data_IF_088266024634
#
_entry.id   IF_088266024634
#
_cell.length_a   1.000
_cell.length_b   1.000
_cell.length_c   1.000
_cell.angle_alpha   90.00
_cell.angle_beta   90.00
_cell.angle_gamma   90.00
#
_symmetry.space_group_name_H-M   'P 1'
#
loop_
_entity.id
_entity.type
_entity.pdbx_description
1 polymer ?
#
# COMPACT_ATOMS: atom_id res chain seq x y z
N UNK A 1 10.61 -4.45 -0.10
CA UNK A 1 11.51 -3.89 1.14
C UNK A 1 11.76 -3.81 2.47
N UNK A 2 12.38 -3.39 3.62
CA UNK A 2 12.37 -4.30 4.93
C UNK A 2 11.89 -2.80 5.71
N UNK A 3 10.69 -2.93 6.32
CA UNK A 3 10.26 -2.15 7.33
C UNK A 3 11.36 -1.92 8.60
N UNK A 4 11.95 -2.46 8.87
CA UNK A 4 13.06 -2.10 10.03
C UNK A 4 14.61 -1.29 9.40
N UNK A 5 14.58 -1.70 8.57
CA UNK A 5 16.68 -1.12 8.29
C UNK A 5 16.23 -0.22 6.78
N UNK A 6 15.18 -0.38 6.03
CA UNK A 6 14.73 0.53 4.87
C UNK A 6 15.44 0.18 3.71
N UNK A 7 15.99 -1.37 3.82
CA UNK A 7 16.70 -1.52 2.56
C UNK A 7 16.25 -2.75 1.36
N UNK A 8 16.02 -2.91 0.39
CA UNK A 8 15.47 -3.48 -0.57
C UNK A 8 16.77 -5.17 -0.47
N UNK A 9 15.26 -5.83 -0.65
CA UNK A 9 15.88 -7.10 -0.38
C UNK A 9 15.07 -8.13 -0.81
N UNK A 10 15.60 -8.77 -1.36
CA UNK A 10 15.19 -10.13 -2.73
C UNK A 10 14.53 -11.52 -1.49
N UNK A 11 15.55 -12.01 -0.70
CA UNK A 11 14.89 -13.00 0.41
C UNK A 11 15.02 -12.24 1.40
N UNK A 12 13.46 -11.64 2.08
CA UNK A 12 13.16 -11.11 2.90
C UNK A 12 12.84 -11.85 4.13
N UNK A 13 12.56 -13.09 4.01
CA UNK A 13 12.33 -14.00 5.04
C UNK A 13 13.95 -14.35 6.08
N UNK A 14 14.96 -14.32 4.93
CA UNK A 14 15.74 -15.13 5.54
C UNK A 14 17.06 -13.62 5.83
N UNK A 15 16.68 -12.77 5.45
CA UNK A 15 16.95 -10.98 6.25
C UNK A 15 16.34 -10.76 7.02
N UNK A 16 15.52 -11.00 7.76
CA UNK A 16 14.56 -11.03 8.60
C UNK A 16 14.99 -12.21 10.12
N UNK A 17 15.59 -12.79 9.80
CA UNK A 17 16.14 -13.77 10.40
C UNK A 17 17.53 -13.66 11.08
N UNK A 18 18.22 -12.90 10.02
CA UNK A 18 19.72 -12.89 10.44
C UNK A 18 19.78 -11.34 11.19
N UNK A 19 19.09 -10.18 10.63
CA UNK A 19 19.40 -8.99 10.86
C UNK A 19 18.31 -8.41 11.79
N UNK A 20 16.96 -9.21 11.85
CA UNK A 20 15.84 -8.47 12.88
C UNK A 20 15.22 -9.44 13.42
N UNK A 21 16.13 -10.32 14.00
CA UNK A 21 15.64 -11.73 15.14
C UNK A 21 14.81 -11.08 16.22
N UNK A 22 15.10 -10.18 17.06
CA UNK A 22 14.69 -9.55 18.42
C UNK A 22 13.18 -8.74 17.65
N UNK A 23 13.02 -8.65 16.49
CA UNK A 23 11.53 -7.70 16.22
C UNK A 23 10.31 -8.32 16.88
N UNK A 24 9.31 -8.31 17.74
CA UNK A 24 8.40 -8.91 18.11
C UNK A 24 7.71 -9.52 16.77
N UNK A 25 6.84 -9.27 15.70
CA UNK A 25 6.10 -10.21 14.65
C UNK A 25 7.36 -11.14 13.85
N UNK A 26 8.95 -10.72 14.16
CA UNK A 26 9.95 -12.15 13.40
C UNK A 26 10.02 -12.60 14.40
N UNK A 27 10.32 -12.42 15.79
CA UNK A 27 10.29 -14.10 16.41
C UNK A 27 8.62 -14.06 16.47
N UNK A 28 7.75 -13.75 16.17
CA UNK A 28 6.07 -14.43 16.34
C UNK A 28 6.12 -15.34 14.25
N UNK A 29 7.48 -15.12 13.54
CA UNK A 29 7.15 -15.88 12.35
C UNK A 29 8.24 -17.20 12.59
N UNK A 30 9.00 -17.01 13.61
CA UNK A 30 10.19 -17.41 13.53
C UNK A 30 10.03 -18.75 14.25
N UNK A 31 8.70 -18.71 15.90
CA UNK A 31 7.92 -19.80 16.20
C UNK A 31 7.43 -20.99 15.64
N UNK A 32 6.55 -20.16 14.11
CA UNK A 32 5.94 -20.63 13.50
C UNK A 32 6.59 -21.70 12.96
N UNK A 33 6.36 -22.83 12.38
CA UNK A 33 6.79 -24.07 11.14
C UNK A 33 7.13 -24.18 10.20
N UNK A 34 8.37 -24.23 9.37
CA UNK A 34 9.04 -24.01 8.61
C UNK A 34 8.13 -24.77 7.24
N UNK A 35 7.86 -23.79 6.82
CA UNK A 35 6.74 -24.11 5.29
C UNK A 35 5.51 -24.00 5.55
N UNK A 36 5.59 -23.99 6.63
CA UNK A 36 3.92 -23.86 7.42
C UNK A 36 2.99 -22.25 6.24
N UNK A 37 1.68 -22.68 6.28
CA UNK A 37 0.79 -21.33 5.24
C UNK A 37 0.68 -20.09 6.71
N UNK A 38 0.76 -20.21 7.99
CA UNK A 38 0.75 -19.02 8.78
C UNK A 38 1.98 -18.14 8.46
N UNK A 39 2.95 -19.25 8.73
CA UNK A 39 4.83 -18.76 8.62
C UNK A 39 4.61 -17.56 7.62
N UNK A 40 4.41 -18.30 6.02
CA UNK A 40 4.06 -17.78 5.03
C UNK A 40 3.74 -16.11 5.26
N UNK A 41 2.38 -16.43 5.70
CA UNK A 41 1.65 -15.15 5.80
C UNK A 41 2.31 -14.06 6.73
N UNK A 42 2.35 -14.42 8.01
CA UNK A 42 3.48 -13.22 8.76
C UNK A 42 4.59 -12.53 8.05
N UNK A 43 5.30 -13.52 7.30
CA UNK A 43 6.49 -13.17 5.88
C UNK A 43 5.98 -11.92 5.58
N UNK A 44 4.96 -12.36 4.60
CA UNK A 44 4.34 -11.61 3.65
C UNK A 44 3.74 -10.20 4.24
N UNK A 45 3.14 -10.30 5.37
CA UNK A 45 2.28 -9.07 5.91
C UNK A 45 3.78 -8.19 6.57
N UNK A 46 4.80 -8.41 7.04
CA UNK A 46 5.80 -7.91 7.17
C UNK A 46 6.18 -7.39 5.80
N UNK A 47 6.50 -8.09 4.85
CA UNK A 47 7.11 -7.87 3.26
C UNK A 47 5.82 -6.45 2.85
N UNK A 48 4.54 -6.44 2.92
CA UNK A 48 3.42 -5.76 2.45
C UNK A 48 3.79 -4.40 3.32
N UNK A 49 4.06 -4.32 4.61
CA UNK A 49 4.31 -3.15 5.58
C UNK A 49 5.06 -2.46 4.81
N UNK A 50 6.29 -3.17 4.55
CA UNK A 50 8.11 -2.64 3.97
C UNK A 50 7.65 -1.93 2.51
N UNK A 51 6.79 -2.73 1.66
CA UNK A 51 6.91 -2.29 0.66
C UNK A 51 5.78 -0.80 0.26
N UNK A 52 4.73 -0.72 1.50
CA UNK A 52 3.80 -0.15 1.67
C UNK A 52 4.52 1.53 2.06
N UNK A 53 5.23 1.00 2.93
CA UNK A 53 6.02 2.39 3.67
C UNK A 53 7.13 2.77 2.52
N UNK A 54 7.89 2.26 1.53
CA UNK A 54 8.21 2.34 0.63
C UNK A 54 8.00 3.38 -0.53
N UNK A 55 6.39 2.58 -0.92
CA UNK A 55 5.54 3.37 -1.85
C UNK A 55 5.04 4.65 -1.42
N UNK A 56 4.97 4.70 -0.27
CA UNK A 56 4.22 5.82 0.26
C UNK A 56 4.75 7.54 1.05
N UNK A 57 6.25 6.76 1.58
CA UNK A 57 7.58 7.70 1.56
C UNK A 57 8.50 8.43 0.57
N UNK A 58 8.32 9.87 0.45
CA UNK A 58 8.97 10.09 -0.42
C UNK A 58 10.55 10.76 -0.23
N UNK A 59 10.82 10.32 1.00
CA UNK A 59 12.41 10.46 0.82
C UNK A 59 12.85 8.87 1.06
N UNK A 60 12.09 7.97 0.41
CA UNK A 60 12.58 6.60 0.40
C UNK A 60 12.60 6.10 -1.03
N UNK A 61 11.97 7.07 -1.70
CA UNK A 61 11.47 6.58 -3.05
C UNK A 61 11.41 7.89 -4.23
N UNK A 62 12.33 7.69 -4.64
CA UNK A 62 12.16 8.49 -5.84
C UNK A 62 10.98 8.33 -7.50
N UNK A 63 9.88 7.84 -6.87
CA UNK A 63 9.20 7.56 -7.96
C UNK A 63 9.18 6.16 -8.85
N UNK A 64 9.89 4.88 -7.91
CA UNK A 64 9.19 3.92 -8.16
C UNK A 64 8.02 3.21 -7.46
N UNK A 65 7.17 1.84 -8.00
CA UNK A 65 6.39 1.33 -7.28
C UNK A 65 6.35 0.17 -7.35
N UNK A 66 6.35 -0.35 -5.95
CA UNK A 66 6.18 -1.89 -5.95
C UNK A 66 5.22 -2.48 -4.98
N UNK A 67 4.22 -2.94 -6.60
CA UNK A 67 3.29 -4.11 -6.62
C UNK A 67 3.49 -5.61 -6.03
N UNK A 68 2.52 -5.81 -5.96
CA UNK A 68 2.10 -7.18 -5.28
C UNK A 68 2.44 -7.93 -6.54
N UNK A 69 1.82 -7.91 -7.93
CA UNK A 69 1.91 -8.86 -8.78
C UNK A 69 1.95 -8.05 -9.96
N UNK A 70 3.20 -8.95 -10.53
CA UNK A 70 3.91 -8.29 -11.42
C UNK A 70 3.42 -7.39 -12.56
N UNK A 71 3.51 -6.25 -13.01
CA UNK A 71 2.75 -5.28 -13.84
C UNK A 71 2.80 -5.57 -15.50
N UNK A 72 1.56 -5.29 -15.89
CA UNK A 72 1.59 -5.09 -17.46
C UNK A 72 3.19 -4.33 -18.06
N UNK A 73 3.09 -4.69 -19.71
CA UNK A 73 3.43 -3.42 -20.29
C UNK A 73 2.66 -1.74 -20.10
N UNK A 74 1.53 -2.02 -20.50
CA UNK A 74 0.94 -0.63 -19.96
C UNK A 74 0.99 -0.30 -18.45
N UNK A 75 0.27 -1.02 -17.77
CA UNK A 75 0.42 -0.93 -16.40
C UNK A 75 2.01 -0.17 -15.65
N UNK A 76 2.88 -0.54 -16.35
CA UNK A 76 4.09 -0.28 -15.79
C UNK A 76 4.03 1.13 -16.31
N UNK A 77 3.43 1.98 -17.05
CA UNK A 77 3.64 3.41 -17.68
C UNK A 77 3.09 4.45 -16.67
N UNK A 78 2.57 4.09 -15.40
CA UNK A 78 1.80 4.79 -14.65
C UNK A 78 0.62 4.24 -13.66
N UNK A 79 1.87 4.91 -12.68
CA UNK A 79 1.71 4.01 -10.77
C UNK A 79 -0.22 4.44 -10.26
N UNK A 80 -0.87 5.32 -11.50
CA UNK A 80 -2.30 5.44 -10.79
C UNK A 80 -3.42 4.51 -11.15
N UNK A 81 -2.84 3.18 -11.58
CA UNK A 81 -3.43 2.16 -12.00
C UNK A 81 -3.83 1.28 -10.76
N UNK A 82 -2.81 1.69 -9.76
CA UNK A 82 -2.70 0.83 -8.61
C UNK A 82 -2.88 1.54 -7.39
N UNK A 83 -3.91 0.80 -6.49
CA UNK A 83 -4.13 1.21 -5.31
C UNK A 83 -3.80 0.42 -4.22
N UNK A 84 -3.29 0.78 -2.87
CA UNK A 84 -2.95 -0.40 -1.77
C UNK A 84 -4.78 -0.64 -1.47
N UNK A 85 -4.46 -2.02 -0.76
CA UNK A 85 -5.79 -2.78 -0.03
C UNK A 85 -5.70 -2.24 1.03
N UNK A 86 -6.62 -1.77 1.76
CA UNK A 86 -7.03 -0.99 3.46
C UNK A 86 -7.21 -2.04 3.88
N UNK A 87 -6.88 -3.62 3.94
CA UNK A 87 -7.06 -4.30 5.23
C UNK A 87 -5.16 -4.86 5.09
N UNK A 88 -4.93 -4.60 3.84
CA UNK A 88 -3.03 -5.68 3.78
C UNK A 88 -1.79 -4.36 3.32
N UNK A 89 -2.42 -3.59 3.16
CA UNK A 89 -1.40 -2.41 2.66
C UNK A 89 -0.68 -2.86 1.53
N UNK A 90 -1.19 -3.86 0.37
CA UNK A 90 -0.35 -4.53 -0.26
C UNK A 90 -0.92 -3.59 -2.00
N UNK A 91 -0.42 -3.40 -2.85
CA UNK A 91 -0.88 -2.32 -3.94
C UNK A 91 -1.08 -3.51 -5.02
N UNK A 92 -2.28 -3.16 -5.71
CA UNK A 92 -2.75 -4.13 -6.58
C UNK A 92 -3.53 -3.16 -7.53
N UNK A 93 -3.68 -3.81 -8.86
CA UNK A 93 -4.27 -3.16 -10.01
C UNK A 93 -5.56 -2.55 -9.36
N UNK A 94 -6.10 -1.77 -9.79
CA UNK A 94 -7.40 -1.33 -9.49
C UNK A 94 -8.34 -2.57 -10.44
N UNK A 95 -8.35 -2.79 -11.05
CA UNK A 95 -9.34 -4.18 -11.67
C UNK A 95 -9.00 -5.11 -10.97
N UNK A 96 -8.14 -5.68 -9.94
CA UNK A 96 -7.97 -6.67 -9.23
C UNK A 96 -8.46 -6.49 -7.72
N UNK A 97 -8.25 -5.31 -7.53
CA UNK A 97 -7.91 -5.06 -6.44
C UNK A 97 -9.34 -5.66 -5.25
N UNK A 98 -10.80 -5.63 -6.08
CA UNK A 98 -11.88 -6.09 -5.76
C UNK A 98 -12.12 -7.54 -5.50
N UNK A 99 -11.72 -8.33 -6.25
CA UNK A 99 -11.28 -9.37 -6.14
C UNK A 99 -10.57 -9.97 -5.01
N UNK A 100 -9.46 -9.21 -4.85
CA UNK A 100 -8.16 -9.74 -3.62
C UNK A 100 -8.86 -9.04 -2.18
N UNK A 101 -9.69 -7.68 -2.21
CA UNK A 101 -10.24 -7.53 -1.29
C UNK A 101 -11.35 -8.59 -0.47
N UNK A 102 -12.25 -9.31 -1.41
CA UNK A 102 -13.28 -10.38 -1.22
C UNK A 102 -12.60 -11.49 -0.26
N UNK A 103 -10.87 -11.76 -0.38
CA UNK A 103 -10.69 -12.72 -0.45
C UNK A 103 -9.76 -12.19 1.22
N UNK A 104 -8.72 -11.30 0.81
CA UNK A 104 -8.59 -11.21 2.04
C UNK A 104 -8.72 -9.82 3.58
N UNK A 105 -10.49 -9.22 3.09
CA UNK A 105 -10.75 -8.73 4.13
C UNK A 105 -11.98 -10.09 4.90
N UNK A 106 -11.93 -10.85 4.25
CA UNK A 106 -13.31 -11.92 4.14
C UNK A 106 -15.02 -11.63 4.22
N UNK A 107 -15.03 -10.08 3.63
CA UNK A 107 -16.03 -9.07 3.46
C UNK A 107 -16.31 -8.84 1.63
N UNK A 108 -17.70 -9.13 1.30
CA UNK A 108 -18.00 -8.58 0.17
C UNK A 108 -18.04 -7.11 0.27
N UNK A 109 -18.08 -6.50 -0.29
CA UNK A 109 -18.15 -4.85 -0.89
C UNK A 109 -18.16 -4.45 -1.94
N UNK A 110 -19.06 -3.09 -2.28
CA UNK A 110 -19.31 -2.51 -4.01
C UNK A 110 -17.90 -2.00 -4.44
N UNK A 111 -17.33 -1.93 -5.49
CA UNK A 111 -16.55 -1.62 -6.10
C UNK A 111 -15.81 -0.21 -6.13
N UNK A 112 -16.73 1.01 -5.49
CA UNK A 112 -16.95 1.96 -5.22
C UNK A 112 -16.16 2.00 -4.11
N UNK A 113 -16.91 1.80 -3.08
CA UNK A 113 -16.32 1.85 -1.79
C UNK A 113 -15.50 0.93 -1.33
N UNK A 114 -14.63 0.09 -1.85
CA UNK A 114 -13.05 -0.89 -2.03
C UNK A 114 -11.95 0.40 -2.64
N UNK A 115 -12.73 0.85 -3.72
CA UNK A 115 -11.79 2.15 -4.26
C UNK A 115 -11.59 2.98 -3.46
N UNK A 116 -12.58 4.12 -2.63
CA UNK A 116 -12.65 4.61 -1.37
C UNK A 116 -11.47 4.49 -0.38
N UNK A 117 -11.89 2.87 0.24
CA UNK A 117 -10.92 2.76 0.97
C UNK A 117 -9.45 2.27 0.66
N UNK A 118 -8.85 2.11 -0.31
CA UNK A 118 -7.73 1.77 -1.21
C UNK A 118 -6.72 3.43 -1.05
N UNK A 119 -8.07 4.16 -1.90
CA UNK A 119 -7.34 5.99 -2.01
C UNK A 119 -7.21 6.60 -0.89
N UNK A 120 -8.04 6.44 0.45
CA UNK A 120 -8.13 6.66 1.41
C UNK A 120 -6.64 6.21 2.24
N UNK A 121 -6.31 4.79 1.95
CA UNK A 121 -5.08 4.44 2.76
C UNK A 121 -3.66 4.92 1.64
N UNK A 122 -3.81 5.18 0.17
CA UNK A 122 -3.04 5.87 -0.25
C UNK A 122 -2.13 6.59 0.14
N UNK A 123 -3.24 7.90 0.33
CA UNK A 123 -2.87 9.34 0.75
C UNK A 123 -1.52 10.06 0.33
N UNK A 124 -1.96 9.84 -1.45
CA UNK A 124 -1.56 10.34 -1.91
C UNK A 124 -1.87 11.48 -2.33
N UNK A 125 -1.81 12.63 -1.59
CA UNK A 125 -2.15 13.74 -1.88
C UNK A 125 -1.28 14.97 -1.27
N UNK A 126 -0.76 16.39 -1.88
CA UNK A 126 -0.23 17.33 -1.27
C UNK A 126 0.18 16.88 0.55
N UNK A 127 1.35 16.88 0.73
CA UNK A 127 1.90 17.27 2.58
C UNK A 127 1.06 18.28 3.48
N UNK A 128 0.53 19.42 2.73
CA UNK A 128 -0.60 20.23 3.60
C UNK A 128 -2.04 20.03 3.48
N UNK A 129 -2.18 18.81 2.54
CA UNK A 129 -4.05 18.43 2.75
C UNK A 129 -4.11 18.05 4.12
N UNK A 130 -5.60 18.66 5.05
CA UNK A 130 -5.77 17.99 6.34
C UNK A 130 -6.44 16.93 6.34
N UNK A 131 -6.49 16.01 7.30
CA UNK A 131 -6.90 14.64 7.45
C UNK A 131 -8.36 14.73 7.08
N UNK A 132 -9.62 15.78 7.20
CA UNK A 132 -10.63 15.60 6.40
C UNK A 132 -10.44 15.57 4.90
N UNK A 133 -9.95 16.28 4.50
CA UNK A 133 -9.48 16.30 2.86
C UNK A 133 -8.60 14.90 2.27
N UNK A 134 -8.08 13.86 3.21
CA UNK A 134 -7.05 12.92 2.84
C UNK A 134 -8.06 11.74 3.00
N UNK A 135 -8.91 11.98 4.14
CA UNK A 135 -9.63 10.64 4.47
C UNK A 135 -11.05 10.59 3.98
N UNK A 136 -11.38 11.45 3.77
CA UNK A 136 -13.33 12.16 4.23
C UNK A 136 -13.78 12.46 2.17
N UNK A 137 -12.99 13.48 2.18
CA UNK A 137 -13.25 14.11 1.04
C UNK A 137 -12.66 13.62 -0.12
N UNK A 138 -11.37 13.55 -0.59
CA UNK A 138 -11.03 13.44 -1.72
C UNK A 138 -11.34 11.87 -2.24
N UNK A 139 -11.06 10.85 -1.69
CA UNK A 139 -11.37 9.88 -1.72
C UNK A 139 -12.88 9.58 -2.02
N UNK A 140 -13.99 9.91 -1.98
CA UNK A 140 -15.00 9.78 -2.71
C UNK A 140 -15.59 10.51 -4.09
N UNK A 141 -14.19 11.24 -4.40
CA UNK A 141 -14.30 12.22 -5.66
C UNK A 141 -13.92 10.86 -6.77
N UNK A 142 -14.71 11.00 -7.93
CA UNK A 142 -14.38 10.56 -9.41
C UNK A 142 -12.73 10.69 -9.66
N UNK A 143 -12.23 9.45 -10.14
CA UNK A 143 -10.92 9.57 -10.30
C UNK A 143 -10.98 10.39 -11.90
N UNK A 144 -11.15 11.36 -11.90
CA UNK A 144 -10.57 12.25 -12.98
C UNK A 144 -9.82 13.13 -13.22
N UNK A 145 -9.75 14.21 -14.50
CA UNK A 145 -7.99 15.52 -13.92
C UNK A 145 -8.73 16.02 -13.23
N UNK A 146 -10.41 16.64 -13.06
CA UNK A 146 -10.48 17.35 -11.85
C UNK A 146 -9.77 16.95 -10.61
N UNK A 147 -10.15 15.59 -10.09
CA UNK A 147 -9.84 15.14 -9.01
C UNK A 147 -7.86 15.18 -8.93
N UNK A 148 -6.91 15.04 -10.03
CA UNK A 148 -5.82 14.78 -9.78
C UNK A 148 -5.02 16.06 -10.10
N UNK A 149 -5.77 17.51 -10.57
CA UNK A 149 -5.41 18.58 -9.91
C UNK A 149 -5.88 18.92 -8.65
N UNK A 150 -6.68 19.10 -8.19
CA UNK A 150 -7.35 19.05 -6.84
C UNK A 150 -5.95 18.25 -5.81
N UNK A 151 -5.82 17.31 -6.24
CA UNK A 151 -4.66 16.76 -4.95
C UNK A 151 -3.25 17.03 -4.74
N UNK A 152 -2.67 17.92 -6.14
CA UNK A 152 -1.87 18.42 -5.49
C UNK A 152 -1.58 20.38 -5.76
N UNK A 153 -2.85 20.97 -5.85
CA UNK A 153 -3.02 22.17 -6.16
C UNK A 153 -2.82 22.79 -4.48
N UNK A 154 -1.57 23.42 -4.69
CA UNK A 154 -1.65 23.94 -3.10
C UNK A 154 -2.46 25.23 -2.37
N UNK A 155 -3.34 25.75 -3.28
CA UNK A 155 -3.88 26.83 -3.19
C UNK A 155 -5.61 26.50 -3.01
N UNK A 156 -5.79 25.39 -3.87
CA UNK A 156 -7.44 24.69 -3.42
C UNK A 156 -6.84 23.88 -2.10
N UNK A 157 -6.19 23.37 -1.82
CA UNK A 157 -5.70 22.21 -0.64
C UNK A 157 -5.73 23.46 0.45
N UNK A 158 -5.02 24.50 0.11
CA UNK A 158 -4.87 25.71 1.86
C UNK A 158 -6.20 26.42 1.87
N UNK A 159 -7.13 26.81 1.09
CA UNK A 159 -8.41 27.28 1.23
C UNK A 159 -9.46 26.70 1.59
N UNK A 160 -9.42 25.17 0.88
CA UNK A 160 -10.49 23.96 1.59
C UNK A 160 -10.12 23.17 2.79
N UNK A 161 -9.03 23.54 3.76
CA UNK A 161 -9.04 22.97 4.74
C UNK A 161 -10.18 23.01 5.67
#
# INVERSE_FOLDING_TARGET
FCVYCNTMQTKIARHLELKHRNEEKVKKFLSLPKKSRERREAINQIRKKGNFKFNTQADLNSGSMIVVRRPTKKEKQCGSHFLPCSNCEGYYSISNLRHHYRICAKKKDTVRNILKLGRSVAQSVHNRASFKLRKDILPIMRNDNIYNLIKYDLLIILYRN
#
